data_IF_018483521900
#
_entry.id   IF_018483521900
#
_cell.length_a   1.000
_cell.length_b   1.000
_cell.length_c   1.000
_cell.angle_alpha   90.00
_cell.angle_beta   90.00
_cell.angle_gamma   90.00
#
_symmetry.space_group_name_H-M   'P 1'
#
loop_
_entity.id
_entity.type
_entity.pdbx_description
1 polymer ?
#
# COMPACT_ATOMS: atom_id res chain seq x y z
N UNK A 1 6.66 -6.38 15.14
CA UNK A 1 6.03 -7.10 14.10
C UNK A 1 4.17 -6.08 13.57
N UNK A 2 4.20 -4.63 13.97
CA UNK A 2 3.48 -4.55 13.05
C UNK A 2 3.62 -3.58 11.76
N UNK A 3 4.99 -2.95 11.62
CA UNK A 3 5.88 -2.79 9.99
C UNK A 3 6.25 -4.44 8.94
N UNK A 4 6.33 -4.96 9.55
CA UNK A 4 6.22 -6.38 8.70
C UNK A 4 5.06 -6.58 8.43
N UNK A 5 4.05 -6.50 9.14
CA UNK A 5 2.49 -7.24 8.71
C UNK A 5 2.06 -6.06 7.75
N UNK A 6 2.54 -4.41 8.23
CA UNK A 6 1.91 -3.41 7.38
C UNK A 6 2.73 -3.63 5.92
N UNK A 7 4.00 -3.89 5.42
CA UNK A 7 4.39 -4.74 4.59
C UNK A 7 3.84 -5.69 3.53
N UNK A 8 3.26 -6.79 4.69
CA UNK A 8 2.45 -8.17 4.00
C UNK A 8 1.44 -7.41 3.68
N UNK A 9 0.43 -6.71 4.23
CA UNK A 9 -0.75 -6.43 3.82
C UNK A 9 -0.69 -5.29 2.40
N UNK A 10 0.21 -4.28 2.87
CA UNK A 10 0.42 -3.21 1.47
C UNK A 10 0.61 -3.66 0.14
N UNK A 11 1.55 -4.61 0.12
CA UNK A 11 1.93 -5.42 -0.91
C UNK A 11 0.59 -6.03 -1.46
N UNK A 12 0.22 -6.69 -0.56
CA UNK A 12 -1.02 -7.62 -1.02
C UNK A 12 -2.29 -7.20 -1.69
N UNK A 13 -2.84 -5.89 -0.79
CA UNK A 13 -3.69 -4.81 -1.56
C UNK A 13 -3.07 -4.18 -2.83
N UNK A 14 -1.49 -3.73 -3.03
CA UNK A 14 -1.01 -3.23 -4.30
C UNK A 14 -1.59 -4.19 -5.32
N UNK A 15 -1.12 -5.51 -4.95
CA UNK A 15 -1.28 -6.75 -6.32
C UNK A 15 -2.73 -6.28 -6.47
N UNK A 16 -3.72 -6.68 -5.53
CA UNK A 16 -5.48 -6.31 -6.19
C UNK A 16 -5.54 -4.94 -6.92
N UNK A 17 -4.56 -4.17 -6.19
CA UNK A 17 -5.55 -2.88 -7.31
C UNK A 17 -5.04 -2.71 -8.22
N UNK A 18 -3.45 -3.47 -8.62
CA UNK A 18 -3.27 -3.08 -9.94
C UNK A 18 -3.95 -4.78 -10.46
N UNK A 19 -4.02 -5.52 -10.26
CA UNK A 19 -4.63 -5.95 -10.98
C UNK A 19 -6.04 -5.72 -11.94
N UNK A 20 -7.03 -5.14 -10.85
CA UNK A 20 -8.38 -4.54 -10.84
C UNK A 20 -8.31 -3.55 -11.65
N UNK A 21 -7.43 -2.43 -11.70
CA UNK A 21 -7.21 -1.64 -12.41
C UNK A 21 -6.63 -1.65 -13.95
N UNK A 22 -6.00 -2.64 -14.17
CA UNK A 22 -5.03 -3.10 -15.29
C UNK A 22 -6.15 -3.55 -15.72
N UNK A 23 -7.23 -4.53 -14.91
CA UNK A 23 -8.64 -5.39 -15.83
C UNK A 23 -9.68 -4.31 -16.30
N UNK A 24 -9.66 -3.39 -15.28
CA UNK A 24 -10.71 -2.23 -16.29
C UNK A 24 -10.33 -1.50 -17.06
N UNK A 25 -8.92 -1.76 -17.21
CA UNK A 25 -7.84 -0.97 -18.66
C UNK A 25 -7.76 -1.55 -19.74
N UNK A 26 -8.44 -3.12 -19.80
CA UNK A 26 -7.47 -3.88 -20.64
C UNK A 26 -6.06 -4.11 -20.78
N UNK A 27 -5.23 -3.59 -19.74
CA UNK A 27 -3.81 -3.49 -19.70
C UNK A 27 -3.14 -4.60 -19.12
N UNK A 28 -1.70 -4.47 -19.28
CA UNK A 28 -1.63 -6.03 -18.66
C UNK A 28 -1.08 -5.90 -17.20
N UNK A 29 -0.56 -7.02 -16.03
CA UNK A 29 -0.51 -6.43 -15.38
C UNK A 29 1.32 -6.40 -15.09
N UNK A 30 1.65 -5.71 -14.20
CA UNK A 30 2.58 -4.50 -14.04
C UNK A 30 3.34 -4.77 -12.71
N UNK A 31 4.63 -5.68 -12.52
CA UNK A 31 5.10 -5.33 -11.19
C UNK A 31 5.90 -4.34 -11.06
N UNK A 32 6.09 -3.23 -11.68
CA UNK A 32 6.17 -2.07 -11.65
C UNK A 32 5.09 -1.24 -10.42
N UNK A 33 3.92 -1.32 -10.87
CA UNK A 33 2.85 -0.93 -10.29
C UNK A 33 2.63 -1.10 -9.24
N UNK A 34 2.76 -2.57 -8.97
CA UNK A 34 2.57 -2.76 -7.46
C UNK A 34 3.46 -2.59 -6.68
N UNK A 35 4.79 -2.88 -6.91
CA UNK A 35 6.25 -2.63 -6.19
C UNK A 35 5.86 -0.48 -5.99
N UNK A 36 5.38 -0.20 -6.79
CA UNK A 36 5.19 1.32 -6.63
C UNK A 36 3.87 2.10 -5.90
N UNK A 37 3.22 1.09 -5.95
CA UNK A 37 1.87 1.39 -4.89
C UNK A 37 2.07 0.52 -3.78
N UNK A 38 2.72 -0.32 -3.79
CA UNK A 38 2.78 -1.19 -2.51
C UNK A 38 4.08 0.24 -1.27
N UNK A 39 5.07 0.56 -1.98
CA UNK A 39 5.92 1.79 -1.35
C UNK A 39 4.78 2.61 -0.94
N UNK A 40 3.76 3.67 -2.10
CA UNK A 40 3.16 4.22 -1.19
C UNK A 40 2.47 4.10 -0.01
N UNK A 41 1.75 2.67 -0.33
CA UNK A 41 0.84 2.27 0.76
C UNK A 41 1.57 2.24 2.18
N UNK A 42 3.10 1.50 2.14
CA UNK A 42 3.53 1.99 2.83
C UNK A 42 4.00 3.39 4.07
N UNK A 43 4.37 3.82 3.34
CA UNK A 43 4.92 5.20 3.58
C UNK A 43 3.56 5.88 4.07
N UNK A 44 1.95 5.79 3.68
CA UNK A 44 1.34 6.48 4.19
C UNK A 44 0.72 6.10 5.63
N UNK A 45 0.65 4.61 5.37
CA UNK A 45 0.17 4.04 6.90
C UNK A 45 1.06 4.34 8.12
N UNK A 46 2.27 4.59 7.53
CA UNK A 46 3.91 4.91 8.66
C UNK A 46 3.39 6.50 9.08
N UNK A 47 3.10 7.72 8.11
CA UNK A 47 3.06 8.89 8.14
C UNK A 47 1.84 8.87 8.94
N UNK A 48 0.58 7.96 8.51
CA UNK A 48 -0.91 8.48 9.30
C UNK A 48 -0.49 7.44 10.92
N UNK A 49 0.50 6.13 10.90
CA UNK A 49 0.39 5.99 12.73
C UNK A 49 1.24 6.26 13.41
N UNK A 50 2.70 7.00 12.78
CA UNK A 50 3.84 7.75 13.59
C UNK A 50 3.25 9.23 14.00
N UNK A 51 2.87 10.03 13.07
CA UNK A 51 2.46 11.47 12.58
C UNK A 51 0.99 11.79 13.18
N UNK A 52 0.32 11.44 12.09
CA UNK A 52 -1.53 11.62 12.39
C UNK A 52 -2.40 11.36 13.48
N UNK A 53 -2.00 9.79 13.95
CA UNK A 53 -3.32 9.15 14.90
C UNK A 53 -2.39 9.23 16.07
N UNK A 54 -1.03 9.28 16.52
CA UNK A 54 -0.58 9.36 17.82
C UNK A 54 -0.42 10.68 18.05
N UNK A 55 -0.71 12.33 17.45
CA UNK A 55 -0.65 13.39 18.46
C UNK A 55 -2.17 13.63 19.07
N UNK A 56 -3.26 12.96 18.88
CA UNK A 56 -4.60 12.70 19.53
C UNK A 56 -4.83 11.41 20.63
N UNK A 57 -3.88 10.74 20.69
CA UNK A 57 -4.05 10.08 22.37
C UNK A 57 -3.12 10.81 23.46
N UNK A 58 -2.52 12.31 23.25
CA UNK A 58 -2.21 13.16 24.53
C UNK A 58 -2.71 14.25 25.39
#
# INVERSE_FOLDING_TARGET
MRLLWTIIWSFLLSSMVTYVVSSMQGGSFTWSAVIASTVAFVLAVVALGEGALKEEAE
#
